data_IF_726393687641
#
_entry.id   IF_726393687641
#
_cell.length_a   1.000
_cell.length_b   1.000
_cell.length_c   1.000
_cell.angle_alpha   90.00
_cell.angle_beta   90.00
_cell.angle_gamma   90.00
#
_symmetry.space_group_name_H-M   'P 1'
#
loop_
_entity.id
_entity.type
_entity.pdbx_description
1 polymer ?
#
# COMPACT_ATOMS: atom_id res chain seq x y z
N UNK A 1 -32.56 22.77 1.91
CA UNK A 1 -31.64 22.16 3.19
C UNK A 1 -30.93 20.31 2.52
N UNK A 2 -29.79 20.05 2.32
CA UNK A 2 -29.32 19.21 1.47
C UNK A 2 -29.47 18.11 2.52
N UNK A 3 -29.96 16.96 2.34
CA UNK A 3 -29.85 15.72 3.17
C UNK A 3 -28.38 14.99 3.41
N UNK A 4 -27.41 15.48 4.88
CA UNK A 4 -26.56 14.89 4.25
C UNK A 4 -26.52 13.49 4.52
N UNK A 5 -25.78 12.51 3.81
CA UNK A 5 -25.90 11.14 3.60
C UNK A 5 -24.88 10.51 4.47
N UNK A 6 -25.47 9.93 5.46
CA UNK A 6 -24.44 9.56 6.70
C UNK A 6 -24.74 8.10 6.25
N UNK A 7 -23.48 6.89 6.25
CA UNK A 7 -22.97 5.83 6.67
C UNK A 7 -22.48 5.11 7.66
N UNK A 8 -23.25 4.04 7.73
CA UNK A 8 -22.62 3.55 8.88
C UNK A 8 -21.11 2.73 8.25
N UNK A 9 -20.13 1.50 9.09
CA UNK A 9 -19.00 1.39 8.40
C UNK A 9 -19.33 0.20 7.73
N UNK A 10 -20.42 -0.23 7.86
CA UNK A 10 -21.22 -1.49 6.79
C UNK A 10 -21.31 -1.20 5.05
N UNK A 11 -22.00 0.14 5.93
CA UNK A 11 -22.13 0.87 3.89
C UNK A 11 -21.02 1.31 3.22
N UNK A 12 -19.96 1.81 4.33
CA UNK A 12 -18.46 2.39 3.73
C UNK A 12 -17.78 1.14 3.15
N UNK A 13 -18.20 -0.48 3.35
CA UNK A 13 -17.43 -1.28 3.46
C UNK A 13 -17.68 -1.80 2.43
N UNK A 14 -19.19 -1.65 1.87
CA UNK A 14 -19.79 -2.31 0.69
C UNK A 14 -19.61 -1.19 -0.73
N UNK A 15 -19.41 0.04 -0.12
CA UNK A 15 -19.06 0.96 -1.58
C UNK A 15 -17.68 1.24 -1.92
N UNK A 16 -16.62 1.11 -1.02
CA UNK A 16 -15.44 0.83 -1.06
C UNK A 16 -14.71 -0.22 -1.39
N UNK A 17 -15.36 -1.49 -1.39
CA UNK A 17 -14.75 -3.01 -1.42
C UNK A 17 -13.81 -3.19 -0.10
N UNK A 18 -13.70 -2.32 0.72
CA UNK A 18 -12.45 -2.15 2.20
C UNK A 18 -13.71 -3.08 2.84
N UNK A 19 -12.38 -4.57 3.63
CA UNK A 19 -13.51 -4.86 4.83
C UNK A 19 -13.67 -4.01 6.00
N UNK A 20 -14.56 -3.84 7.10
CA UNK A 20 -14.79 -3.09 8.27
C UNK A 20 -13.59 -3.30 8.81
N UNK A 21 -12.61 -4.16 9.08
CA UNK A 21 -11.61 -4.20 10.43
C UNK A 21 -10.48 -3.19 9.16
N UNK A 22 -10.69 -3.01 8.12
CA UNK A 22 -9.61 -2.07 7.09
C UNK A 22 -10.11 -0.84 6.95
N UNK A 23 -11.31 -0.54 7.00
CA UNK A 23 -11.58 1.10 7.64
C UNK A 23 -11.25 1.43 9.14
N UNK A 24 -11.69 0.51 10.47
CA UNK A 24 -11.21 0.47 11.29
C UNK A 24 -9.95 1.18 11.84
N UNK A 25 -9.40 -0.11 10.74
CA UNK A 25 -7.46 0.32 10.60
C UNK A 25 -7.51 1.43 10.56
N UNK A 26 -7.75 2.39 9.35
CA UNK A 26 -7.40 3.58 8.79
C UNK A 26 -8.50 4.50 9.97
N UNK A 27 -9.37 4.37 10.76
CA UNK A 27 -10.15 5.15 11.96
C UNK A 27 -9.02 4.94 13.21
N UNK A 28 -8.40 4.18 13.31
CA UNK A 28 -7.50 4.07 14.43
C UNK A 28 -6.24 4.85 14.09
N UNK A 29 -5.69 4.96 12.80
CA UNK A 29 -4.63 5.80 12.35
C UNK A 29 -4.76 6.87 12.13
N UNK A 30 -6.15 7.64 12.39
CA UNK A 30 -6.84 9.12 12.14
C UNK A 30 -6.77 9.35 11.42
N UNK A 31 -6.57 8.44 10.19
CA UNK A 31 -6.95 8.56 8.98
C UNK A 31 -8.56 9.23 8.34
N UNK A 32 -9.22 8.56 9.09
CA UNK A 32 -10.77 9.01 8.99
C UNK A 32 -11.26 8.86 10.66
N UNK A 33 -12.36 9.82 10.45
CA UNK A 33 -13.34 10.40 11.76
C UNK A 33 -14.75 10.43 11.51
N UNK A 34 -15.45 9.52 12.32
CA UNK A 34 -16.58 10.05 12.37
C UNK A 34 -17.24 11.17 12.30
N UNK A 35 -18.50 11.26 11.65
CA UNK A 35 -19.15 12.52 11.63
C UNK A 35 -19.71 12.72 13.14
N UNK A 36 -20.40 11.65 13.65
CA UNK A 36 -21.11 11.87 15.00
C UNK A 36 -21.20 10.02 15.34
N UNK A 37 -21.83 9.92 16.65
CA UNK A 37 -21.73 8.72 16.95
C UNK A 37 -23.51 9.60 17.58
N UNK A 38 -24.54 8.36 17.12
CA UNK A 38 -25.40 8.59 16.87
C UNK A 38 -26.45 7.99 18.67
N UNK A 39 -27.75 8.14 18.80
CA UNK A 39 -28.43 7.69 20.23
C UNK A 39 -28.00 6.03 20.33
N UNK A 40 -27.77 5.25 19.29
CA UNK A 40 -27.74 4.04 19.24
C UNK A 40 -25.95 3.34 19.24
N UNK A 41 -25.38 4.77 19.79
CA UNK A 41 -23.69 4.36 19.73
C UNK A 41 -23.15 4.24 18.89
N UNK A 42 -23.82 4.14 17.10
CA UNK A 42 -23.21 3.99 16.08
C UNK A 42 -22.63 4.62 15.86
N UNK A 43 -21.00 4.51 15.05
CA UNK A 43 -20.34 5.38 14.44
C UNK A 43 -20.85 6.09 13.03
N UNK A 44 -21.45 7.59 12.78
CA UNK A 44 -21.86 7.40 11.35
C UNK A 44 -21.16 8.62 10.64
N UNK A 45 -20.66 8.29 9.63
CA UNK A 45 -19.81 8.61 8.85
C UNK A 45 -20.55 9.54 7.42
N UNK A 46 -19.79 10.46 6.83
CA UNK A 46 -20.48 11.58 5.96
C UNK A 46 -20.54 11.17 3.93
N UNK A 47 -20.09 11.47 3.14
CA UNK A 47 -19.68 11.78 1.60
C UNK A 47 -18.12 12.26 1.86
N UNK A 48 -17.83 13.02 2.55
CA UNK A 48 -16.54 13.02 2.47
C UNK A 48 -15.31 12.22 3.17
N UNK A 49 -15.72 11.40 4.11
CA UNK A 49 -15.13 9.86 4.30
C UNK A 49 -15.48 9.16 3.73
N UNK A 50 -16.44 8.93 2.65
CA UNK A 50 -16.46 7.96 1.48
C UNK A 50 -15.22 8.31 0.09
N UNK A 51 -15.67 9.31 -0.19
CA UNK A 51 -14.45 9.88 -1.04
C UNK A 51 -12.65 9.63 -0.06
N UNK A 52 -12.41 10.41 0.78
CA UNK A 52 -11.13 9.87 1.15
C UNK A 52 -10.63 8.03 1.24
N UNK A 53 -12.06 7.57 1.56
CA UNK A 53 -11.84 6.18 1.58
C UNK A 53 -11.33 5.53 0.14
N UNK A 54 -11.84 6.23 -1.11
CA UNK A 54 -12.15 5.90 -2.30
C UNK A 54 -9.97 6.26 -2.78
N UNK A 55 -9.97 7.83 -2.29
CA UNK A 55 -8.71 8.11 -2.52
C UNK A 55 -7.94 7.09 -1.97
N UNK A 56 -7.84 7.12 -0.44
CA UNK A 56 -6.85 6.13 0.17
C UNK A 56 -6.41 4.55 -0.20
N UNK A 57 -7.74 3.82 -0.77
CA UNK A 57 -7.60 2.73 -1.69
C UNK A 57 -6.83 2.98 -3.34
N UNK A 58 -7.16 3.77 -3.52
CA UNK A 58 -6.25 4.26 -5.00
C UNK A 58 -4.77 4.23 -4.78
N UNK A 59 -4.75 4.85 -4.11
CA UNK A 59 -3.17 5.22 -3.68
C UNK A 59 -2.16 3.58 -2.61
N UNK A 60 -3.41 3.00 -2.16
CA UNK A 60 -2.86 1.61 -2.06
C UNK A 60 -2.39 0.75 -3.07
N UNK A 61 -3.06 1.09 -3.78
CA UNK A 61 -3.14 0.41 -4.96
C UNK A 61 -1.93 0.54 -5.93
N UNK A 62 -1.35 1.32 -5.55
CA UNK A 62 0.05 2.25 -6.25
C UNK A 62 1.32 2.16 -5.22
N UNK A 63 0.96 0.92 -4.29
CA UNK A 63 1.77 0.73 -3.35
C UNK A 63 2.40 1.97 -2.25
N UNK A 64 2.06 3.35 -2.68
CA UNK A 64 1.97 4.40 -1.81
C UNK A 64 1.93 3.66 -0.27
N UNK A 65 2.87 4.45 0.80
CA UNK A 65 2.95 4.39 1.94
C UNK A 65 1.47 4.87 2.66
N UNK A 66 1.34 4.66 3.79
CA UNK A 66 0.43 5.16 5.01
C UNK A 66 0.65 6.57 5.03
N UNK A 67 2.50 6.91 5.02
CA UNK A 67 3.32 8.08 5.67
C UNK A 67 2.34 9.69 4.27
N UNK A 68 2.91 8.57 3.19
CA UNK A 68 2.72 9.78 1.69
C UNK A 68 1.30 9.65 1.72
N UNK A 69 0.56 8.45 1.84
CA UNK A 69 -1.26 8.75 1.78
C UNK A 69 -1.45 10.17 2.53
N UNK A 70 -1.03 9.81 3.97
CA UNK A 70 -1.27 10.89 5.20
C UNK A 70 -0.50 12.08 4.40
N UNK A 71 0.23 12.45 3.84
CA UNK A 71 1.02 14.16 3.32
C UNK A 71 0.29 14.24 1.81
N UNK A 72 -0.41 13.43 1.32
CA UNK A 72 -1.07 13.57 -0.14
C UNK A 72 -2.65 14.65 0.36
N UNK A 73 -3.46 13.70 1.43
CA UNK A 73 -4.64 13.93 2.35
C UNK A 73 -4.24 15.55 2.77
N UNK A 74 -3.27 15.83 3.27
CA UNK A 74 -2.86 17.39 3.85
C UNK A 74 -2.78 18.29 3.17
N UNK A 75 -1.78 17.95 1.62
CA UNK A 75 -2.04 18.81 0.41
C UNK A 75 -3.19 19.07 -0.39
N UNK A 76 -4.19 18.13 -0.01
CA UNK A 76 -5.49 17.96 -0.81
C UNK A 76 -6.46 18.81 0.19
N UNK A 77 -6.25 19.31 1.05
CA UNK A 77 -6.67 20.18 1.91
C UNK A 77 -6.72 21.70 1.76
N UNK A 78 -5.47 22.00 0.91
CA UNK A 78 -5.00 23.22 0.59
C UNK A 78 -4.59 23.49 -0.76
N UNK A 79 -6.11 23.70 -1.26
CA UNK A 79 -6.10 23.39 -3.02
C UNK A 79 -5.94 24.68 -3.35
N UNK A 80 -5.15 25.91 -2.95
CA UNK A 80 -4.83 27.08 -3.22
C UNK A 80 -3.14 27.07 -3.11
N UNK A 81 -2.35 25.83 -3.10
CA UNK A 81 -1.16 25.66 -2.91
C UNK A 81 -0.78 24.65 -4.28
N UNK A 82 0.27 24.98 -4.65
CA UNK A 82 0.99 24.39 -6.20
C UNK A 82 1.03 22.48 -5.84
N UNK A 83 0.71 22.39 -6.91
CA UNK A 83 0.76 20.89 -6.98
C UNK A 83 2.30 20.09 -7.28
N UNK A 84 3.05 21.39 -7.03
CA UNK A 84 5.12 20.66 -6.81
C UNK A 84 5.08 19.38 -5.89
N UNK A 85 4.52 19.49 -5.05
CA UNK A 85 4.78 18.42 -3.45
C UNK A 85 4.21 17.30 -4.49
N UNK A 86 3.26 17.12 -4.69
CA UNK A 86 2.32 16.25 -5.21
C UNK A 86 3.23 15.26 -5.91
N UNK A 87 3.90 16.17 -7.13
CA UNK A 87 4.34 15.89 -7.93
C UNK A 87 5.79 15.20 -7.79
N UNK A 88 6.71 15.71 -6.76
CA UNK A 88 7.89 15.17 -6.42
C UNK A 88 7.34 14.06 -5.43
N UNK A 89 6.57 13.60 -4.65
CA UNK A 89 6.22 12.70 -4.26
C UNK A 89 6.02 11.46 -5.18
N UNK A 90 5.30 11.59 -6.24
CA UNK A 90 5.17 10.48 -6.97
C UNK A 90 6.50 10.31 -7.89
N UNK A 91 7.30 11.91 -8.13
CA UNK A 91 8.87 11.55 -8.68
C UNK A 91 9.47 10.48 -7.84
N UNK A 92 9.92 11.07 -6.64
CA UNK A 92 10.07 9.90 -5.67
C UNK A 92 9.59 8.16 -5.59
N UNK A 93 8.11 7.80 -5.30
CA UNK A 93 8.42 7.03 -5.30
C UNK A 93 8.54 6.01 -6.66
N UNK A 94 8.34 6.72 -8.12
CA UNK A 94 8.91 6.40 -9.42
C UNK A 94 10.30 5.78 -9.60
N UNK A 95 11.28 6.52 -8.63
CA UNK A 95 12.21 6.56 -8.32
C UNK A 95 12.69 5.12 -7.62
N UNK A 96 12.06 4.96 -6.20
CA UNK A 96 12.07 3.91 -5.25
C UNK A 96 11.70 2.58 -6.17
N UNK A 97 10.34 2.79 -6.72
CA UNK A 97 10.24 1.83 -7.11
C UNK A 97 11.40 1.39 -8.56
N UNK A 98 11.85 1.88 -9.39
CA UNK A 98 12.74 1.95 -10.28
C UNK A 98 13.68 1.25 -10.02
N UNK A 99 14.32 1.55 -8.29
CA UNK A 99 15.50 0.79 -8.02
C UNK A 99 14.57 -0.55 -7.48
N UNK A 100 13.78 -0.64 -6.86
CA UNK A 100 13.63 -1.95 -6.60
C UNK A 100 13.30 -2.89 -7.56
N UNK A 101 12.84 -2.45 -8.60
CA UNK A 101 13.33 -3.48 -10.18
C UNK A 101 14.84 -3.85 -10.64
N UNK A 102 15.61 -2.73 -9.96
CA UNK A 102 16.64 -2.86 -10.07
C UNK A 102 17.61 -4.08 -9.43
N UNK A 103 17.31 -4.22 -8.49
CA UNK A 103 17.32 -4.59 -7.02
C UNK A 103 17.14 -6.52 -7.26
N UNK A 104 15.93 -6.43 -7.65
CA UNK A 104 15.27 -7.11 -8.37
C UNK A 104 15.70 -8.57 -9.16
N UNK A 105 16.17 -7.27 -10.09
CA UNK A 105 16.84 -7.87 -11.57
C UNK A 105 18.47 -8.95 -11.55
N UNK A 106 19.25 -7.84 -10.35
CA UNK A 106 20.27 -8.11 -10.39
C UNK A 106 20.22 -9.98 -9.21
N UNK A 107 19.10 -9.41 -8.31
CA UNK A 107 19.54 -10.98 -7.32
C UNK A 107 18.77 -12.03 -8.36
N UNK A 108 17.40 -11.67 -9.36
CA UNK A 108 16.82 -12.69 -10.54
C UNK A 108 18.37 -13.35 -10.87
N UNK A 109 19.23 -12.49 -11.86
CA UNK A 109 20.27 -12.99 -12.28
C UNK A 109 21.21 -13.60 -11.25
N UNK A 110 21.16 -13.63 -10.34
CA UNK A 110 22.06 -14.81 -9.33
C UNK A 110 21.46 -15.62 -9.28
N UNK A 111 19.94 -16.31 -8.93
CA UNK A 111 19.56 -17.35 -9.13
C UNK A 111 19.25 -17.72 -10.31
N UNK A 112 19.64 -17.14 -11.46
CA UNK A 112 19.78 -17.59 -12.46
C UNK A 112 21.20 -18.50 -12.45
N UNK A 113 22.47 -17.67 -12.36
CA UNK A 113 23.57 -18.39 -12.40
C UNK A 113 24.04 -19.58 -11.55
N UNK A 114 23.15 -19.28 -10.09
CA UNK A 114 23.34 -20.37 -9.23
C UNK A 114 22.40 -21.43 -9.80
N UNK A 115 21.37 -21.51 -10.23
CA UNK A 115 20.81 -22.53 -11.08
C UNK A 115 21.12 -23.12 -12.11
N UNK A 116 22.42 -22.95 -12.96
CA UNK A 116 22.99 -22.82 -13.85
C UNK A 116 23.97 -24.01 -13.84
N UNK A 117 23.99 -24.06 -12.00
CA UNK A 117 25.69 -25.39 -11.79
C UNK A 117 24.88 -26.50 -11.45
N UNK A 118 24.13 -26.71 -11.79
CA UNK A 118 23.28 -28.07 -11.43
C UNK A 118 22.03 -28.70 -12.88
N UNK A 119 23.02 -28.83 -14.09
CA UNK A 119 22.47 -29.01 -15.25
C UNK A 119 21.70 -30.83 -15.15
N UNK A 120 22.20 -31.61 -14.30
CA UNK A 120 21.66 -33.02 -14.21
C UNK A 120 20.75 -33.14 -13.27
N UNK A 121 20.02 -33.80 -13.27
CA UNK A 121 19.05 -34.63 -12.62
C UNK A 121 19.85 -35.56 -11.78
N UNK A 122 20.56 -35.29 -10.69
CA UNK A 122 21.85 -35.61 -9.82
C UNK A 122 20.98 -36.25 -8.52
N UNK A 123 21.52 -36.92 -7.70
CA UNK A 123 21.53 -37.47 -6.42
C UNK A 123 21.89 -36.21 -5.70
N UNK A 124 20.66 -35.48 -4.48
CA UNK A 124 21.21 -34.20 -3.75
C UNK A 124 22.90 -34.26 -2.85
N UNK A 125 23.41 -35.37 -2.90
CA UNK A 125 24.88 -35.10 -2.52
C UNK A 125 25.42 -34.83 -3.61
N UNK A 126 25.22 -34.92 -4.96
CA UNK A 126 26.39 -34.32 -5.95
C UNK A 126 25.69 -33.05 -6.24
N UNK A 127 24.37 -32.44 -5.67
CA UNK A 127 23.33 -31.00 -6.20
C UNK A 127 24.72 -29.96 -6.10
N UNK A 128 25.47 -29.22 -7.05
CA UNK A 128 25.96 -27.93 -6.53
C UNK A 128 25.07 -27.20 -6.42
N UNK A 129 24.44 -27.11 -6.28
CA UNK A 129 23.60 -25.54 -5.77
C UNK A 129 23.72 -25.05 -4.17
N UNK A 130 23.52 -27.03 -3.46
CA UNK A 130 23.68 -27.15 -2.18
C UNK A 130 25.17 -26.89 -1.67
N UNK A 131 25.72 -27.17 -2.80
CA UNK A 131 27.37 -27.11 -2.17
C UNK A 131 27.69 -25.67 -2.44
N UNK A 132 27.37 -25.28 -3.38
CA UNK A 132 27.29 -23.48 -3.61
C UNK A 132 27.13 -22.57 -2.64
N UNK A 133 25.66 -23.33 -1.53
CA UNK A 133 25.25 -22.29 -0.49
C UNK A 133 25.60 -22.08 0.38
N UNK A 134 26.19 -24.22 0.77
CA UNK A 134 27.30 -24.18 2.32
C UNK A 134 28.25 -23.95 2.20
N UNK A 135 28.86 -23.74 1.19
CA UNK A 135 30.37 -23.13 0.75
C UNK A 135 30.17 -21.52 1.27
N UNK A 136 30.51 -21.45 2.70
CA UNK A 136 30.23 -20.08 3.60
C UNK A 136 31.10 -19.04 2.54
N UNK A 137 29.77 -18.08 2.16
CA UNK A 137 30.48 -16.67 1.93
C UNK A 137 30.96 -16.34 3.34
N UNK A 138 32.43 -16.02 2.47
CA UNK A 138 33.57 -15.19 3.63
C UNK A 138 33.18 -13.59 2.73
#
# INVERSE_FOLDING_TARGET
MKIQKNYLIKDLSLKTGLSTDTIRFYEKKNLLQPTFRGSNNYRYYDEKTLNKLIFIKRCRALEISLNEITHLLELEQNPAQSCSAVNQLIDDHIQQVSDKINELKKFQTQLIELRSTCNTDSRIDDCQILKQLEAKSS
#
